data_IF_002398917584
#
_entry.id   IF_002398917584
#
_cell.length_a   1.000
_cell.length_b   1.000
_cell.length_c   1.000
_cell.angle_alpha   90.00
_cell.angle_beta   90.00
_cell.angle_gamma   90.00
#
_symmetry.space_group_name_H-M   'P 1'
#
loop_
_entity.id
_entity.type
_entity.pdbx_description
1 polymer ?
#
# COMPACT_ATOMS: atom_id res chain seq x y z
N UNK A 1 -31.42 -8.34 -3.53
CA UNK A 1 -32.86 -7.82 -3.79
C UNK A 1 -33.46 -8.22 -4.39
N UNK A 2 -33.74 -8.46 -5.90
CA UNK A 2 -34.36 -9.14 -6.57
C UNK A 2 -34.70 -10.30 -5.98
N UNK A 3 -33.93 -11.41 -5.80
CA UNK A 3 -33.91 -12.62 -5.52
C UNK A 3 -34.77 -12.82 -4.42
N UNK A 4 -35.08 -12.28 -3.59
CA UNK A 4 -36.01 -12.45 -2.18
C UNK A 4 -37.66 -12.02 -2.24
N UNK A 5 -37.64 -11.60 -3.64
CA UNK A 5 -39.28 -10.82 -3.70
C UNK A 5 -39.64 -11.21 -5.50
N UNK A 6 -40.70 -11.98 -5.73
CA UNK A 6 -41.10 -12.08 -6.80
C UNK A 6 -42.20 -11.00 -7.08
N UNK A 7 -41.65 -9.85 -8.22
CA UNK A 7 -42.17 -8.66 -9.09
C UNK A 7 -43.17 -9.02 -10.18
N UNK A 8 -44.23 -8.31 -10.18
CA UNK A 8 -45.36 -8.48 -10.90
C UNK A 8 -46.30 -7.01 -11.34
N UNK A 9 -46.63 -6.85 -12.35
CA UNK A 9 -47.53 -5.79 -12.51
C UNK A 9 -48.76 -5.97 -12.48
N UNK A 10 -49.56 -5.10 -11.45
CA UNK A 10 -51.27 -5.34 -11.49
C UNK A 10 -51.90 -4.83 -12.53
N UNK A 11 -52.60 -5.95 -12.82
CA UNK A 11 -53.17 -5.46 -14.52
C UNK A 11 -54.17 -4.66 -13.56
N UNK A 12 -55.03 -4.42 -12.75
CA UNK A 12 -55.72 -3.56 -12.26
C UNK A 12 -55.75 -1.54 -12.25
N UNK A 13 -54.46 -1.70 -11.59
CA UNK A 13 -53.71 -0.26 -11.10
C UNK A 13 -52.62 -0.45 -11.76
N UNK A 14 -52.26 -1.07 -12.74
CA UNK A 14 -50.50 -1.33 -13.66
C UNK A 14 -49.47 -0.67 -12.63
N UNK A 15 -49.80 -0.11 -11.66
CA UNK A 15 -48.28 -0.53 -10.53
C UNK A 15 -47.40 -2.10 -10.33
N UNK A 16 -46.24 -1.79 -9.98
CA UNK A 16 -45.47 -2.75 -9.41
C UNK A 16 -45.57 -3.18 -8.48
N UNK A 17 -45.87 -4.22 -8.26
CA UNK A 17 -45.87 -5.45 -6.82
C UNK A 17 -44.81 -5.98 -6.68
N UNK A 18 -44.49 -6.30 -5.38
CA UNK A 18 -43.50 -8.05 -5.20
C UNK A 18 -44.04 -8.49 -4.09
N UNK A 19 -44.21 -9.94 -4.15
CA UNK A 19 -44.52 -10.90 -3.17
C UNK A 19 -43.52 -11.17 -2.55
N UNK A 20 -43.29 -11.13 -1.06
CA UNK A 20 -42.05 -11.83 -0.33
C UNK A 20 -42.11 -13.51 -0.61
N UNK A 21 -41.07 -14.01 -1.06
CA UNK A 21 -41.20 -15.48 -1.35
C UNK A 21 -41.17 -16.13 -0.34
N UNK A 22 -40.70 -15.40 1.19
CA UNK A 22 -40.69 -16.45 2.48
C UNK A 22 -41.70 -15.91 3.20
N UNK A 23 -42.63 -14.87 3.12
CA UNK A 23 -43.87 -14.82 3.81
C UNK A 23 -45.17 -15.11 3.20
N UNK A 24 -44.98 -14.72 1.70
CA UNK A 24 -45.56 -14.33 0.75
C UNK A 24 -46.88 -13.17 0.81
N UNK A 25 -46.48 -11.99 1.47
CA UNK A 25 -47.16 -11.16 1.64
C UNK A 25 -46.64 -10.14 0.80
N UNK A 26 -47.78 -9.36 -0.20
CA UNK A 26 -47.51 -8.66 -0.89
C UNK A 26 -47.59 -6.99 -0.68
N UNK A 27 -47.05 -6.64 -1.29
CA UNK A 27 -46.24 -4.68 -1.06
C UNK A 27 -46.52 -4.40 -2.18
N UNK A 28 -47.05 -3.14 -3.00
CA UNK A 28 -47.35 -2.42 -3.49
C UNK A 28 -45.86 -1.32 -3.77
N UNK A 29 -45.27 -1.23 -4.86
CA UNK A 29 -44.03 -1.05 -4.99
C UNK A 29 -44.09 0.17 -6.09
N UNK A 30 -45.31 1.38 -6.30
CA UNK A 30 -45.54 1.97 -7.11
C UNK A 30 -45.09 2.12 -8.58
N UNK A 31 -45.18 3.03 -9.56
CA UNK A 31 -45.27 3.33 -11.42
C UNK A 31 -43.87 2.86 -10.73
N UNK A 32 -42.17 3.94 -10.48
CA UNK A 32 -40.99 3.40 -10.55
C UNK A 32 -40.77 1.89 -10.12
N UNK A 33 -41.56 1.02 -9.48
CA UNK A 33 -40.80 -0.22 -9.06
C UNK A 33 -39.78 -0.61 -8.09
N UNK A 34 -39.64 0.87 -7.20
CA UNK A 34 -38.72 0.78 -6.09
C UNK A 34 -38.76 -0.12 -5.23
N UNK A 35 -37.97 -0.79 -4.15
CA UNK A 35 -37.65 -1.60 -3.03
C UNK A 35 -38.02 -1.20 -1.49
N UNK A 36 -37.99 0.10 -1.69
CA UNK A 36 -38.09 1.02 -0.24
C UNK A 36 -39.08 0.06 0.82
N UNK A 37 -40.30 -0.27 0.43
CA UNK A 37 -41.36 -0.99 1.16
C UNK A 37 -40.81 -2.50 1.69
N UNK A 38 -40.37 -2.82 0.77
CA UNK A 38 -40.28 -4.48 0.13
C UNK A 38 -38.74 -4.41 1.59
N UNK A 39 -38.08 -3.94 1.37
CA UNK A 39 -36.17 -3.89 2.22
C UNK A 39 -36.90 -3.62 3.87
N UNK A 40 -37.43 -2.86 3.50
CA UNK A 40 -38.23 -2.34 5.20
C UNK A 40 -38.42 -3.71 6.13
N UNK A 41 -39.34 -4.08 5.28
CA UNK A 41 -40.39 -5.68 5.39
C UNK A 41 -39.14 -6.72 5.89
N UNK A 42 -38.00 -6.90 4.89
CA UNK A 42 -37.30 -7.88 5.07
C UNK A 42 -36.18 -7.44 6.60
N UNK A 43 -35.81 -6.37 6.46
CA UNK A 43 -35.35 -6.20 7.66
C UNK A 43 -35.84 -6.23 8.73
N UNK A 44 -37.35 -6.08 8.84
CA UNK A 44 -37.98 -6.29 10.25
C UNK A 44 -38.50 -7.85 10.33
N UNK A 45 -38.75 -8.25 9.47
CA UNK A 45 -39.84 -9.95 9.34
C UNK A 45 -38.82 -11.48 8.86
N UNK A 46 -37.87 -10.89 8.31
CA UNK A 46 -36.60 -11.75 7.93
C UNK A 46 -35.21 -11.15 8.11
N UNK A 47 -34.66 -11.09 9.33
CA UNK A 47 -33.31 -10.08 9.43
C UNK A 47 -32.28 -11.24 9.10
N UNK A 48 -32.36 -12.62 9.02
CA UNK A 48 -31.36 -13.54 8.11
C UNK A 48 -31.01 -13.35 7.22
N UNK A 49 -32.12 -13.36 6.28
CA UNK A 49 -32.24 -12.69 4.74
C UNK A 49 -31.87 -11.90 4.54
N UNK A 50 -32.00 -10.43 5.37
CA UNK A 50 -31.49 -8.88 5.56
C UNK A 50 -30.28 -9.33 5.09
N UNK A 51 -30.10 -9.62 6.78
CA UNK A 51 -28.15 -9.97 6.72
C UNK A 51 -27.38 -10.47 5.86
N UNK A 52 -27.98 -11.42 4.86
CA UNK A 52 -27.16 -11.77 3.67
C UNK A 52 -27.49 -11.19 2.54
N UNK A 53 -27.91 -10.18 2.57
CA UNK A 53 -27.87 -9.20 1.63
C UNK A 53 -26.59 -8.28 1.66
N UNK A 54 -25.97 -8.40 2.75
CA UNK A 54 -24.56 -7.64 3.46
C UNK A 54 -24.55 -5.69 3.04
N UNK A 55 -24.56 -5.16 4.18
CA UNK A 55 -24.26 -3.80 4.53
C UNK A 55 -23.60 -3.55 3.44
N UNK A 56 -24.18 -2.52 2.25
CA UNK A 56 -24.22 -1.84 1.75
C UNK A 56 -23.97 -0.65 1.95
N UNK A 57 -23.24 -0.66 3.30
CA UNK A 57 -22.27 0.79 3.84
C UNK A 57 -22.36 1.53 2.86
N UNK A 58 -22.53 2.77 2.17
CA UNK A 58 -22.25 3.16 0.87
C UNK A 58 -20.69 4.08 1.16
N UNK A 59 -20.12 3.00 1.44
CA UNK A 59 -18.35 4.11 1.12
C UNK A 59 -17.94 3.84 -0.56
N UNK A 60 -18.44 4.92 -1.27
CA UNK A 60 -17.47 4.93 -2.21
C UNK A 60 -16.06 4.88 -2.44
N UNK A 61 -15.85 3.72 -2.93
CA UNK A 61 -14.52 3.42 -3.34
C UNK A 61 -14.65 3.64 -4.64
N UNK A 62 -13.19 4.70 -4.87
CA UNK A 62 -13.19 5.08 -5.97
C UNK A 62 -13.20 3.92 -7.20
N UNK A 63 -14.01 4.70 -8.33
CA UNK A 63 -14.04 3.71 -9.69
C UNK A 63 -12.46 3.57 -10.22
N UNK A 64 -12.22 2.43 -9.90
CA UNK A 64 -11.20 1.99 -10.81
C UNK A 64 -10.96 2.30 -12.37
N UNK A 65 -10.25 3.10 -12.98
CA UNK A 65 -10.38 2.91 -14.34
C UNK A 65 -10.47 2.12 -15.15
N UNK A 66 -10.50 1.03 -15.03
CA UNK A 66 -10.41 -0.45 -15.71
C UNK A 66 -10.94 -1.53 -14.93
N UNK A 67 -12.56 -1.08 -15.04
CA UNK A 67 -13.15 -2.42 -14.45
C UNK A 67 -13.45 -3.18 -15.05
N UNK A 68 -12.57 -4.26 -16.00
CA UNK A 68 -13.07 -5.18 -17.13
C UNK A 68 -11.18 -5.59 -16.90
N UNK A 69 -10.87 -5.70 -16.16
CA UNK A 69 -9.96 -6.41 -16.17
C UNK A 69 -10.40 -7.88 -14.51
N UNK A 70 -10.23 -8.75 -15.01
CA UNK A 70 -10.48 -10.12 -14.28
C UNK A 70 -9.29 -10.15 -12.84
N UNK A 71 -8.14 -9.13 -12.72
CA UNK A 71 -7.22 -9.03 -12.13
C UNK A 71 -7.81 -8.88 -11.08
N UNK A 72 -7.82 -9.46 -9.35
CA UNK A 72 -8.37 -8.52 -8.86
C UNK A 72 -6.52 -7.70 -8.38
N UNK A 73 -7.15 -6.23 -8.70
CA UNK A 73 -5.97 -5.47 -7.87
C UNK A 73 -6.67 -4.89 -6.91
N UNK A 74 -5.49 -5.19 -6.05
CA UNK A 74 -5.31 -4.48 -4.20
C UNK A 74 -5.85 -3.55 -4.90
N UNK A 75 -6.31 -2.84 -4.11
CA UNK A 75 -6.95 -1.00 -3.92
C UNK A 75 -5.60 -0.28 -3.05
N UNK A 76 -5.08 0.29 -3.43
CA UNK A 76 -3.98 1.07 -2.96
C UNK A 76 -4.46 1.42 -1.37
N UNK A 77 -3.42 0.95 -0.72
CA UNK A 77 -3.40 1.39 0.72
C UNK A 77 -2.27 1.52 0.90
N UNK A 78 -2.21 3.21 1.66
CA UNK A 78 -0.69 3.77 2.42
C UNK A 78 -0.17 2.77 3.40
N UNK A 79 0.94 2.62 3.39
CA UNK A 79 1.64 1.76 4.69
C UNK A 79 2.84 2.83 4.71
N UNK A 80 2.89 3.50 6.41
CA UNK A 80 3.94 4.51 6.63
C UNK A 80 5.21 3.74 6.62
N UNK A 81 4.75 2.39 7.31
CA UNK A 81 6.49 1.47 7.28
C UNK A 81 7.14 1.48 6.63
N UNK A 82 6.25 1.17 5.04
CA UNK A 82 6.99 0.84 4.07
C UNK A 82 7.15 2.14 2.98
N UNK A 83 6.29 3.52 3.50
CA UNK A 83 6.92 4.60 2.87
C UNK A 83 8.17 5.05 3.55
N UNK A 84 7.96 5.02 4.98
CA UNK A 84 9.23 5.21 5.80
C UNK A 84 10.88 4.49 5.06
N UNK A 85 10.51 3.65 4.89
CA UNK A 85 11.37 2.50 4.45
C UNK A 85 12.06 3.51 2.62
N UNK A 86 10.73 2.97 1.75
CA UNK A 86 11.14 3.75 0.78
C UNK A 86 12.29 5.29 0.96
N UNK A 87 12.50 6.22 2.06
CA UNK A 87 12.55 7.55 1.91
C UNK A 87 13.90 7.30 2.69
N UNK A 88 14.06 6.06 3.37
CA UNK A 88 15.62 6.06 3.49
C UNK A 88 16.47 5.11 2.53
N UNK A 89 15.49 4.49 1.53
CA UNK A 89 16.39 4.02 0.47
C UNK A 89 16.64 5.62 -0.58
N UNK A 90 15.73 6.18 -0.79
CA UNK A 90 15.98 7.66 -1.64
C UNK A 90 17.15 7.87 -1.00
N UNK A 91 17.06 9.13 0.24
CA UNK A 91 18.15 9.24 0.73
C UNK A 91 19.79 8.58 0.56
N UNK A 92 19.05 7.44 0.07
CA UNK A 92 21.03 6.15 0.22
C UNK A 92 20.82 6.48 -0.89
N UNK A 93 20.46 6.08 -2.01
CA UNK A 93 20.88 5.51 -3.37
C UNK A 93 21.09 7.45 -3.90
N UNK A 94 20.62 8.33 -4.03
CA UNK A 94 20.72 10.12 -4.31
C UNK A 94 21.61 10.71 -3.61
N UNK A 95 22.22 10.28 -2.19
CA UNK A 95 22.94 10.79 -1.13
C UNK A 95 23.07 11.81 -1.02
N UNK A 96 21.34 12.05 -0.22
CA UNK A 96 20.54 12.86 -0.23
C UNK A 96 20.93 13.31 1.77
N UNK A 97 20.57 14.75 1.75
CA UNK A 97 21.27 14.85 3.56
C UNK A 97 20.09 14.59 4.44
N UNK A 98 20.26 14.00 5.53
CA UNK A 98 19.06 13.63 6.32
C UNK A 98 18.00 14.58 6.25
N UNK A 99 18.65 15.93 6.35
CA UNK A 99 17.47 17.44 6.12
C UNK A 99 16.29 16.71 5.34
N UNK A 100 16.60 16.07 3.95
CA UNK A 100 15.63 16.12 3.18
C UNK A 100 14.34 15.81 3.81
N UNK A 101 14.03 14.79 4.43
CA UNK A 101 13.15 14.10 5.30
C UNK A 101 12.32 15.50 5.81
N UNK A 102 13.07 16.21 6.14
CA UNK A 102 12.13 17.44 6.71
C UNK A 102 11.80 19.02 6.32
N UNK A 103 12.38 18.81 4.75
CA UNK A 103 11.80 19.76 3.81
C UNK A 103 10.32 20.00 3.95
N UNK A 104 9.66 21.24 3.81
CA UNK A 104 8.55 21.37 4.08
C UNK A 104 7.75 21.40 2.94
N UNK A 105 8.63 22.13 2.17
CA UNK A 105 8.19 22.26 0.65
C UNK A 105 8.00 20.50 -0.06
N UNK A 106 8.88 19.74 0.63
CA UNK A 106 8.90 18.40 0.31
C UNK A 106 7.69 17.46 0.67
N UNK A 107 7.07 17.72 1.86
CA UNK A 107 6.35 17.30 2.52
C UNK A 107 4.76 17.72 1.88
N UNK A 108 4.76 19.09 1.44
CA UNK A 108 3.84 19.93 1.13
C UNK A 108 3.16 18.99 -0.17
N UNK A 109 4.39 19.25 -1.19
CA UNK A 109 4.35 18.06 -2.54
C UNK A 109 3.54 17.06 -2.34
N UNK A 110 4.13 16.00 -1.26
CA UNK A 110 3.76 14.47 -1.06
C UNK A 110 2.58 14.76 -0.35
N UNK A 111 2.32 15.35 0.45
CA UNK A 111 0.89 15.18 1.12
C UNK A 111 -0.28 15.63 0.25
N UNK A 112 0.10 16.64 -0.45
CA UNK A 112 -1.25 17.55 -1.91
C UNK A 112 -1.18 16.84 -2.92
N UNK A 113 0.23 16.13 -3.59
CA UNK A 113 0.21 15.59 -5.30
C UNK A 113 0.06 14.26 -5.04
N UNK A 114 0.51 13.17 -3.97
CA UNK A 114 0.80 12.02 -3.76
C UNK A 114 0.28 11.21 -2.70
N UNK A 115 -0.11 12.01 -1.75
CA UNK A 115 -0.88 11.15 -0.54
C UNK A 115 -0.87 12.24 0.33
N UNK A 116 -2.51 12.13 0.70
CA UNK A 116 -2.64 13.06 1.86
C UNK A 116 -2.55 12.50 3.14
N UNK A 117 -2.39 11.12 3.18
CA UNK A 117 -2.00 10.76 4.60
C UNK A 117 -0.33 10.82 4.29
N UNK A 118 0.08 11.19 4.08
CA UNK A 118 1.90 11.74 4.28
C UNK A 118 2.28 12.51 5.54
N UNK A 119 2.73 12.58 6.12
CA UNK A 119 2.85 13.03 7.17
C UNK A 119 4.61 13.89 7.15
N UNK A 120 5.61 12.88 6.79
CA UNK A 120 6.82 13.18 7.03
C UNK A 120 7.26 13.02 8.22
N UNK A 121 8.69 13.34 7.81
CA UNK A 121 9.94 12.30 8.68
C UNK A 121 10.53 13.10 9.51
N UNK A 122 11.20 12.80 10.50
CA UNK A 122 12.30 13.48 11.36
C UNK A 122 13.18 13.18 10.72
N UNK A 123 14.70 13.86 10.79
CA UNK A 123 15.87 13.33 10.41
C UNK A 123 16.43 12.08 11.52
N UNK A 124 15.83 12.30 12.60
CA UNK A 124 16.35 10.99 13.76
C UNK A 124 15.59 9.79 13.29
N UNK A 125 14.15 10.25 12.88
CA UNK A 125 13.45 8.78 12.28
C UNK A 125 13.94 7.81 10.72
N UNK A 126 14.38 8.73 9.93
CA UNK A 126 15.15 8.30 8.91
C UNK A 126 16.15 8.15 9.34
N UNK A 127 17.27 8.60 9.99
CA UNK A 127 18.84 7.96 10.35
C UNK A 127 18.78 6.79 11.13
N UNK A 128 17.79 6.90 11.82
CA UNK A 128 17.10 5.45 12.56
C UNK A 128 16.94 3.83 11.94
N UNK A 129 16.15 4.27 10.94
CA UNK A 129 15.52 3.45 9.22
C UNK A 129 16.77 3.32 8.29
N UNK A 130 17.54 3.97 8.00
CA UNK A 130 19.08 4.14 7.25
C UNK A 130 20.19 2.66 7.98
N UNK A 131 20.23 3.14 9.37
CA UNK A 131 20.97 2.59 10.49
C UNK A 131 20.28 1.09 10.59
N UNK A 132 19.40 0.48 10.62
CA UNK A 132 18.39 -0.39 10.54
C UNK A 132 18.60 -1.09 9.09
N UNK A 133 18.68 -0.80 8.11
CA UNK A 133 18.65 -1.19 6.76
C UNK A 133 19.93 -1.74 6.62
N UNK A 134 21.22 -1.09 6.94
CA UNK A 134 22.63 -0.83 7.25
C UNK A 134 23.24 -2.16 7.72
N UNK A 135 22.47 -2.16 9.15
CA UNK A 135 22.43 -3.09 10.13
C UNK A 135 21.67 -5.13 9.33
N UNK A 136 20.60 -4.80 8.67
CA UNK A 136 20.33 -5.96 8.00
C UNK A 136 21.61 -6.16 6.66
N UNK A 137 22.01 -5.44 6.02
CA UNK A 137 22.93 -5.88 4.99
C UNK A 137 24.06 -5.99 5.03
N UNK A 138 24.39 -5.72 6.35
CA UNK A 138 25.70 -6.48 6.65
C UNK A 138 25.81 -7.21 7.27
N UNK A 139 24.65 -8.02 7.98
CA UNK A 139 24.24 -9.34 8.70
C UNK A 139 24.34 -10.20 7.02
N UNK A 140 23.34 -9.61 5.95
CA UNK A 140 23.69 -10.31 4.99
C UNK A 140 24.80 -10.31 4.17
N UNK A 141 25.51 -9.31 3.78
CA UNK A 141 26.63 -9.48 3.14
C UNK A 141 27.56 -10.44 3.80
N UNK A 142 27.76 -10.04 5.67
CA UNK A 142 28.36 -11.07 6.61
C UNK A 142 28.45 -12.64 6.44
N UNK A 143 27.08 -12.72 6.14
CA UNK A 143 27.05 -14.51 5.89
C UNK A 143 27.04 -14.91 4.26
N UNK A 144 26.97 -13.72 3.56
CA UNK A 144 27.49 -14.23 2.25
C UNK A 144 28.70 -14.26 2.23
N UNK A 145 29.70 -13.79 2.67
CA UNK A 145 31.23 -13.93 2.46
C UNK A 145 31.46 -15.58 3.65
N UNK A 146 30.88 -15.61 4.50
CA UNK A 146 31.38 -16.68 5.25
C UNK A 146 31.02 -18.12 4.53
N UNK A 147 30.23 -18.17 3.22
CA UNK A 147 30.07 -19.20 2.35
C UNK A 147 30.51 -18.62 1.16
N UNK A 148 31.03 -18.33 0.86
CA UNK A 148 31.63 -17.55 -0.64
C UNK A 148 33.14 -18.39 -0.93
N UNK A 149 32.85 -18.82 -2.26
CA UNK A 149 34.16 -19.49 -2.50
C UNK A 149 34.83 -19.11 -3.66
N UNK A 150 34.49 -17.72 -3.89
CA UNK A 150 35.20 -16.76 -5.05
C UNK A 150 36.54 -15.92 -4.01
N UNK A 151 37.12 -15.68 -5.05
CA UNK A 151 38.37 -14.54 -4.82
C UNK A 151 38.01 -12.87 -4.26
N UNK A 152 37.81 -12.84 -3.21
CA UNK A 152 37.69 -11.10 -2.49
C UNK A 152 38.86 -10.25 -2.56
N UNK A 153 39.36 -9.26 -3.12
CA UNK A 153 40.17 -7.97 -3.30
C UNK A 153 39.66 -6.69 -2.54
N UNK A 154 40.88 -6.30 -1.67
CA UNK A 154 40.28 -5.29 -0.75
C UNK A 154 41.13 -3.94 -1.13
N UNK A 155 41.10 -3.19 -1.56
CA UNK A 155 41.41 -2.05 -2.04
C UNK A 155 40.81 -0.82 -0.57
N UNK A 156 42.35 -0.38 -0.06
CA UNK A 156 42.21 0.83 0.77
C UNK A 156 42.64 1.83 0.32
N UNK A 157 42.04 3.05 0.05
CA UNK A 157 42.73 4.59 -0.07
C UNK A 157 42.46 5.31 0.81
N UNK A 158 43.39 6.19 1.13
CA UNK A 158 43.87 7.16 1.98
C UNK A 158 43.62 8.13 1.77
N UNK A 159 42.93 9.57 2.11
CA UNK A 159 43.06 11.06 1.88
C UNK A 159 42.72 11.77 3.20
N UNK A 160 43.54 12.38 2.91
CA UNK A 160 43.91 14.09 4.19
C UNK A 160 42.73 15.38 3.59
N UNK A 161 41.94 15.23 4.33
CA UNK A 161 41.16 16.80 4.49
C UNK A 161 42.32 17.64 5.35
N UNK A 162 42.96 18.48 4.63
CA UNK A 162 43.77 19.25 5.12
C UNK A 162 42.72 20.88 6.15
N UNK A 163 41.57 21.02 5.48
CA UNK A 163 41.17 21.97 5.91
C UNK A 163 40.55 21.75 7.09
N UNK A 164 40.29 20.62 7.58
CA UNK A 164 39.68 19.79 8.60
C UNK A 164 40.64 19.23 9.70
N UNK A 165 42.03 19.05 9.08
CA UNK A 165 42.97 17.89 9.37
C UNK A 165 42.46 17.11 9.87
N UNK A 166 41.89 16.12 9.11
CA UNK A 166 41.39 14.28 9.23
C UNK A 166 42.18 13.92 8.05
N UNK A 167 42.33 12.51 8.43
CA UNK A 167 42.87 11.53 7.77
C UNK A 167 41.60 11.10 8.05
N UNK A 168 41.33 10.30 6.22
CA UNK A 168 39.78 9.28 6.15
C UNK A 168 40.65 7.88 5.64
N UNK A 169 40.33 6.62 5.59
CA UNK A 169 40.40 5.74 5.27
C UNK A 169 39.06 4.65 4.23
N UNK A 170 39.33 4.81 3.14
CA UNK A 170 38.14 4.14 2.44
C UNK A 170 38.55 2.77 2.47
N UNK A 171 37.61 1.63 2.83
CA UNK A 171 37.84 0.03 2.69
C UNK A 171 37.24 -0.25 1.68
N UNK A 172 37.21 -0.63 0.32
CA UNK A 172 36.27 -0.71 -0.93
C UNK A 172 36.61 -2.30 -0.85
N UNK A 173 36.01 -3.30 -1.11
CA UNK A 173 36.03 -4.92 -1.47
C UNK A 173 35.39 -4.87 -3.27
N UNK A 174 36.50 -5.43 -4.05
CA UNK A 174 35.62 -6.44 -5.00
C UNK A 174 35.65 -7.78 -5.17
N UNK A 175 34.43 -7.64 -5.67
CA UNK A 175 34.65 -9.69 -6.16
C UNK A 175 34.05 -10.04 -7.46
N UNK A 176 34.09 -11.12 -7.95
CA UNK A 176 33.35 -11.64 -9.01
C UNK A 176 32.17 -12.83 -8.37
N UNK A 177 30.88 -12.72 -8.81
CA UNK A 177 29.73 -14.06 -8.01
C UNK A 177 29.92 -15.37 -9.23
N UNK A 178 29.16 -16.37 -8.46
CA UNK A 178 29.14 -17.04 -9.39
C UNK A 178 28.47 -17.09 -10.72
N UNK A 179 27.26 -16.27 -10.51
CA UNK A 179 27.35 -15.85 -12.22
C UNK A 179 27.89 -14.68 -12.79
N UNK A 180 29.22 -14.80 -12.40
CA UNK A 180 30.53 -14.06 -13.47
C UNK A 180 29.66 -12.38 -13.46
N UNK A 181 28.85 -11.97 -12.29
CA UNK A 181 29.02 -10.27 -11.79
C UNK A 181 29.80 -9.82 -10.86
N UNK A 182 30.37 -8.81 -11.39
CA UNK A 182 31.35 -7.61 -10.50
C UNK A 182 30.40 -7.12 -9.82
N UNK A 183 31.12 -6.84 -8.72
CA UNK A 183 30.14 -6.45 -7.35
C UNK A 183 31.72 -5.48 -6.59
N UNK A 184 31.06 -4.59 -6.09
CA UNK A 184 31.90 -3.71 -5.04
C UNK A 184 31.33 -2.94 -4.24
N UNK A 185 31.61 -3.12 -3.17
CA UNK A 185 31.16 -2.44 -1.70
C UNK A 185 32.18 -1.82 -0.80
N UNK A 186 31.39 -0.71 -0.67
CA UNK A 186 32.17 0.18 0.82
C UNK A 186 31.63 -0.86 2.13
N UNK A 187 33.16 -0.59 2.31
CA UNK A 187 33.08 -1.31 3.92
C UNK A 187 33.65 -0.52 5.11
N UNK A 188 34.32 0.65 4.93
CA UNK A 188 34.73 1.41 6.08
C UNK A 188 34.84 2.84 5.52
#
# INVERSE_FOLDING_TARGET
>A
MASNFSKWKDPNTGNWTATCNWCKKNYSLGISGGYGSATRHLKSKHPVEYAKLGGRTGKQTQISRFANNQQAFDNFSYNDAQNLTGTANLLVEENLPYLFSEILAFRDYAQTCLNPQYRGYSRKTVKKEISRLYGAEKVRLQNYFANFDGRVTVCSDIWEDTYHNLHYLDLTVHYIDNDWHMHKHLVL
#
